data_IF_243802963654
#
_entry.id   IF_243802963654
#
_cell.length_a   1.000
_cell.length_b   1.000
_cell.length_c   1.000
_cell.angle_alpha   90.00
_cell.angle_beta   90.00
_cell.angle_gamma   90.00
#
_symmetry.space_group_name_H-M   'P 1'
#
loop_
_entity.id
_entity.type
_entity.pdbx_description
1 polymer ?
#
# COMPACT_ATOMS: atom_id res chain seq x y z
N UNK A 1 -30.19 -1.06 4.31
CA UNK A 1 -29.06 0.08 4.30
C UNK A 1 -27.98 -0.53 2.72
N UNK A 2 -27.97 0.61 2.06
CA UNK A 2 -27.45 0.80 1.34
C UNK A 2 -25.37 1.04 1.29
N UNK A 3 -24.85 0.54 0.61
CA UNK A 3 -23.45 0.43 1.10
C UNK A 3 -23.03 1.74 1.41
N UNK A 4 -23.44 2.84 0.89
CA UNK A 4 -23.15 4.12 1.27
C UNK A 4 -23.43 4.55 2.51
N UNK A 5 -24.99 3.96 2.92
CA UNK A 5 -25.44 4.18 4.70
C UNK A 5 -24.71 3.65 5.21
N UNK A 6 -24.12 2.52 4.89
CA UNK A 6 -23.62 2.02 6.05
C UNK A 6 -22.26 2.33 6.01
N UNK A 7 -21.48 2.52 5.26
CA UNK A 7 -20.04 3.34 5.21
C UNK A 7 -20.60 4.91 6.35
N UNK A 8 -21.31 5.48 6.10
CA UNK A 8 -21.64 6.68 7.14
C UNK A 8 -22.18 6.59 8.64
N UNK A 9 -22.52 5.39 8.44
CA UNK A 9 -22.61 4.89 10.04
C UNK A 9 -21.54 4.30 10.39
N UNK A 10 -20.45 3.71 10.15
CA UNK A 10 -18.77 3.63 10.61
C UNK A 10 -18.21 4.57 10.38
N UNK A 11 -18.13 5.41 9.19
CA UNK A 11 -17.62 6.65 10.04
C UNK A 11 -17.84 7.62 11.22
N UNK A 12 -19.38 7.94 11.25
CA UNK A 12 -19.83 8.32 12.28
C UNK A 12 -19.68 7.69 13.56
N UNK A 13 -19.47 6.14 13.39
CA UNK A 13 -19.16 5.33 14.68
C UNK A 13 -17.20 5.79 14.70
N UNK A 14 -16.53 5.77 14.16
CA UNK A 14 -15.37 5.72 13.93
C UNK A 14 -14.99 7.09 14.54
N UNK A 15 -15.68 8.05 14.59
CA UNK A 15 -15.32 9.79 15.07
C UNK A 15 -15.26 9.17 16.85
N UNK A 16 -14.41 9.73 17.33
CA UNK A 16 -13.94 9.57 18.86
C UNK A 16 -14.71 11.26 19.44
N UNK A 17 -14.30 11.96 18.94
CA UNK A 17 -15.33 12.98 19.41
C UNK A 17 -16.45 13.82 19.52
N UNK A 18 -17.01 12.97 18.25
CA UNK A 18 -18.70 13.42 17.89
C UNK A 18 -19.02 12.57 17.51
N UNK A 19 -18.99 11.12 17.44
CA UNK A 19 -19.74 10.15 16.82
C UNK A 19 -20.50 9.78 17.34
N UNK A 20 -21.15 8.87 16.88
CA UNK A 20 -21.98 7.41 17.82
C UNK A 20 -21.22 6.61 18.87
N UNK A 21 -21.83 6.72 19.78
CA UNK A 21 -21.58 5.77 21.16
C UNK A 21 -21.94 4.27 20.80
N UNK A 22 -22.55 3.84 20.07
CA UNK A 22 -23.45 2.65 19.80
C UNK A 22 -23.51 2.41 18.55
N UNK A 23 -22.81 1.50 17.76
CA UNK A 23 -23.46 0.81 16.52
C UNK A 23 -24.11 -0.59 17.46
N UNK A 24 -25.33 -0.26 16.30
CA UNK A 24 -26.67 -1.37 16.32
C UNK A 24 -26.18 -2.11 14.94
N UNK A 25 -25.80 -3.83 15.15
CA UNK A 25 -25.71 -4.15 14.15
C UNK A 25 -26.48 -5.78 13.98
N UNK A 26 -26.83 -5.93 12.87
CA UNK A 26 -27.68 -7.24 12.70
C UNK A 26 -26.75 -8.27 12.22
N UNK A 27 -27.28 -9.59 12.36
CA UNK A 27 -26.18 -10.28 11.62
C UNK A 27 -25.53 -10.35 10.57
N UNK A 28 -25.79 -9.93 9.61
CA UNK A 28 -25.84 -9.97 8.47
C UNK A 28 -25.11 -8.32 7.92
N UNK A 29 -25.31 -7.42 8.81
CA UNK A 29 -25.10 -6.13 8.90
C UNK A 29 -23.33 -5.43 9.05
N UNK A 30 -22.13 -6.40 9.67
CA UNK A 30 -21.13 -6.50 9.61
C UNK A 30 -19.75 -6.94 9.36
N UNK A 31 -20.69 -7.63 7.98
CA UNK A 31 -19.31 -8.41 7.00
C UNK A 31 -19.02 -7.24 6.41
N UNK A 32 -17.36 -7.49 6.34
CA UNK A 32 -16.69 -6.98 5.53
C UNK A 32 -15.41 -6.17 6.25
N UNK A 33 -16.37 -5.10 7.65
CA UNK A 33 -15.47 -4.31 8.28
C UNK A 33 -14.96 -4.91 9.75
N UNK A 34 -13.34 -3.71 9.80
CA UNK A 34 -12.90 -3.84 10.86
C UNK A 34 -13.32 -2.45 12.28
N UNK A 35 -13.62 -3.16 13.01
CA UNK A 35 -13.77 -1.65 14.69
C UNK A 35 -12.66 -1.84 15.86
N UNK A 36 -11.19 -1.99 14.70
CA UNK A 36 -10.14 -1.87 15.91
C UNK A 36 -10.07 -0.91 16.90
N UNK A 37 -11.13 0.49 16.99
CA UNK A 37 -10.97 0.84 17.47
C UNK A 37 -12.45 0.62 19.06
N UNK A 38 -12.93 -0.37 18.48
CA UNK A 38 -14.34 -1.20 19.49
C UNK A 38 -13.76 -2.06 20.23
N UNK A 39 -13.64 -1.93 21.40
CA UNK A 39 -13.41 -3.18 22.54
C UNK A 39 -14.75 -3.98 23.24
N UNK A 40 -15.59 -3.10 23.01
CA UNK A 40 -16.75 -3.88 23.82
C UNK A 40 -17.76 -4.05 23.17
N UNK A 41 -18.32 -5.50 23.14
CA UNK A 41 -19.34 -6.19 22.25
C UNK A 41 -20.63 -6.41 23.57
N UNK A 42 -21.98 -5.54 23.39
CA UNK A 42 -22.98 -6.41 23.06
C UNK A 42 -23.36 -7.16 22.70
N UNK A 43 -24.26 -8.45 23.21
CA UNK A 43 -25.36 -9.18 22.82
C UNK A 43 -26.50 -9.41 23.46
N UNK A 44 -27.26 -8.22 22.56
CA UNK A 44 -28.35 -8.57 23.11
C UNK A 44 -29.36 -9.63 22.94
N UNK A 45 -29.14 -10.51 21.72
CA UNK A 45 -29.50 -11.80 21.25
C UNK A 45 -28.18 -13.26 21.36
N UNK A 46 -28.59 -14.25 21.72
CA UNK A 46 -27.46 -14.72 20.96
C UNK A 46 -27.72 -15.88 19.66
N UNK A 47 -26.80 -16.01 18.88
CA UNK A 47 -27.33 -16.75 17.84
C UNK A 47 -26.84 -18.58 17.91
N UNK A 48 -27.63 -19.31 17.88
CA UNK A 48 -28.42 -20.71 17.63
C UNK A 48 -26.98 -21.65 17.14
N UNK A 49 -26.17 -20.88 16.29
CA UNK A 49 -24.73 -21.48 15.93
C UNK A 49 -23.96 -20.99 16.55
N UNK A 50 -22.71 -21.87 16.89
CA UNK A 50 -21.66 -21.12 17.92
C UNK A 50 -20.69 -20.60 16.51
N UNK A 51 -21.01 -21.04 15.23
CA UNK A 51 -20.34 -19.73 14.20
C UNK A 51 -20.49 -18.68 14.01
N UNK A 52 -21.45 -18.59 14.73
CA UNK A 52 -21.81 -17.01 13.93
C UNK A 52 -21.98 -16.67 15.41
N UNK A 53 -21.66 -16.62 16.51
CA UNK A 53 -21.27 -16.25 17.68
C UNK A 53 -19.72 -15.42 17.14
N UNK A 54 -19.25 -16.55 16.86
CA UNK A 54 -17.34 -16.35 16.43
C UNK A 54 -17.28 -15.55 15.52
N UNK A 55 -18.36 -15.14 14.61
CA UNK A 55 -18.46 -14.49 13.47
C UNK A 55 -18.81 -13.20 14.15
N UNK A 56 -19.36 -12.68 15.27
CA UNK A 56 -19.73 -11.88 15.94
C UNK A 56 -18.43 -10.90 16.88
N UNK A 57 -17.71 -12.15 17.79
CA UNK A 57 -16.52 -12.01 18.53
C UNK A 57 -15.85 -11.14 17.82
N UNK A 58 -15.29 -12.06 16.80
CA UNK A 58 -14.12 -11.87 15.53
C UNK A 58 -14.56 -10.21 14.69
N UNK A 59 -15.08 -9.46 14.49
CA UNK A 59 -15.29 -8.51 14.47
C UNK A 59 -14.27 -7.47 14.98
N UNK A 60 -14.37 -7.57 16.36
CA UNK A 60 -13.26 -6.86 17.17
C UNK A 60 -12.26 -7.83 17.60
N UNK A 61 -12.47 -8.87 17.71
CA UNK A 61 -11.54 -9.61 18.07
C UNK A 61 -10.24 -10.09 16.81
N UNK A 62 -9.45 -9.09 16.19
CA UNK A 62 -8.62 -9.21 15.11
C UNK A 62 -7.25 -8.87 15.63
N UNK A 63 -5.92 -9.44 14.74
CA UNK A 63 -4.88 -9.03 15.20
C UNK A 63 -4.90 -7.53 14.59
N UNK A 64 -4.64 -6.52 15.70
CA UNK A 64 -4.55 -4.98 15.39
C UNK A 64 -5.24 -4.18 16.35
N UNK A 65 -6.18 -4.79 17.07
CA UNK A 65 -6.88 -4.72 18.25
C UNK A 65 -5.82 -3.77 19.41
N UNK A 66 -6.62 -2.86 20.14
CA UNK A 66 -5.27 -2.12 21.36
C UNK A 66 -5.74 -2.54 22.32
N UNK A 67 -6.98 -3.02 22.89
CA UNK A 67 -7.19 -3.39 23.74
C UNK A 67 -7.94 -4.75 23.81
N UNK A 68 -8.10 -5.52 25.26
CA UNK A 68 -8.66 -6.73 25.70
C UNK A 68 -10.41 -6.81 24.96
N UNK A 69 -10.79 -7.40 24.31
CA UNK A 69 -12.28 -7.24 24.00
C UNK A 69 -13.65 -7.46 25.33
N UNK A 70 -14.07 -6.88 25.62
CA UNK A 70 -14.88 -6.92 26.65
C UNK A 70 -16.31 -7.47 25.98
N UNK A 71 -16.76 -8.41 26.99
CA UNK A 71 -18.18 -8.87 25.82
C UNK A 71 -19.19 -9.07 26.95
N UNK A 72 -20.49 -8.18 26.70
CA UNK A 72 -21.50 -8.12 27.87
C UNK A 72 -22.64 -8.94 27.23
N UNK A 73 -23.29 -9.94 28.13
CA UNK A 73 -24.60 -10.24 27.15
C UNK A 73 -25.71 -9.78 28.65
N UNK A 74 -26.46 -9.25 28.34
CA UNK A 74 -27.83 -9.30 29.00
C UNK A 74 -28.70 -10.40 28.92
N UNK A 75 -28.55 -11.00 30.37
CA UNK A 75 -29.83 -12.28 30.04
C UNK A 75 -30.42 -11.99 31.27
N UNK A 76 -31.72 -12.77 30.18
CA UNK A 76 -33.11 -12.47 31.29
C UNK A 76 -32.64 -13.69 32.00
N UNK A 77 -33.40 -13.41 33.75
CA UNK A 77 -33.24 -14.74 34.51
C UNK A 77 -34.31 -16.15 34.35
N UNK A 78 -33.97 -17.08 34.52
CA UNK A 78 -34.17 -18.35 33.89
C UNK A 78 -35.38 -18.39 32.47
N UNK A 79 -34.48 -18.16 31.55
CA UNK A 79 -34.87 -17.97 30.24
C UNK A 79 -34.12 -19.34 29.07
N UNK A 80 -34.53 -19.38 27.99
CA UNK A 80 -34.36 -20.44 26.97
C UNK A 80 -32.55 -20.05 27.08
N UNK A 81 -32.18 -18.19 26.87
CA UNK A 81 -31.43 -17.65 26.46
C UNK A 81 -30.48 -17.80 27.61
N UNK A 82 -30.81 -17.81 28.98
CA UNK A 82 -29.73 -18.18 30.01
C UNK A 82 -29.14 -19.59 29.53
N UNK A 83 -30.21 -20.31 29.59
CA UNK A 83 -29.28 -21.81 29.08
C UNK A 83 -28.01 -21.71 28.11
N UNK A 84 -28.46 -20.98 27.09
CA UNK A 84 -27.74 -21.17 25.49
C UNK A 84 -26.97 -20.42 26.45
N UNK A 85 -26.81 -19.51 26.83
CA UNK A 85 -25.80 -18.34 27.08
C UNK A 85 -24.79 -19.11 28.41
N UNK A 86 -25.15 -20.10 29.51
CA UNK A 86 -24.37 -20.99 30.28
C UNK A 86 -23.77 -21.84 29.29
N UNK A 87 -23.99 -22.98 28.05
CA UNK A 87 -23.58 -24.03 27.65
C UNK A 87 -22.39 -23.53 26.60
N UNK A 88 -22.72 -22.17 26.13
CA UNK A 88 -21.86 -21.26 25.42
C UNK A 88 -20.26 -20.90 25.91
N UNK A 89 -20.70 -20.56 27.42
CA UNK A 89 -19.65 -19.95 28.34
C UNK A 89 -19.27 -21.21 29.14
N UNK A 90 -19.29 -22.34 29.81
CA UNK A 90 -19.38 -22.96 30.77
C UNK A 90 -18.81 -24.55 29.78
N UNK A 91 -19.80 -24.55 28.94
CA UNK A 91 -19.35 -26.13 28.01
C UNK A 91 -18.45 -25.99 27.12
N UNK A 92 -18.61 -24.63 26.00
CA UNK A 92 -18.23 -24.56 24.99
C UNK A 92 -16.73 -23.70 25.22
N UNK A 93 -17.11 -22.59 26.23
CA UNK A 93 -16.18 -21.19 26.17
C UNK A 93 -16.13 -20.47 25.32
N UNK A 94 -16.94 -20.34 24.21
CA UNK A 94 -16.79 -19.58 23.60
C UNK A 94 -16.89 -18.15 23.42
N UNK A 95 -16.60 -17.55 24.77
CA UNK A 95 -16.58 -16.16 24.73
C UNK A 95 -15.60 -15.64 25.22
N UNK A 96 -14.66 -16.20 25.67
CA UNK A 96 -13.54 -16.27 26.21
C UNK A 96 -12.34 -16.91 24.97
N UNK A 97 -12.43 -17.64 24.29
CA UNK A 97 -11.29 -18.78 23.49
C UNK A 97 -12.56 -19.00 22.46
N UNK A 98 -11.58 -18.70 21.08
CA UNK A 98 -11.65 -19.30 19.36
C UNK A 98 -12.14 -20.59 19.69
N UNK A 99 -13.24 -20.87 19.36
CA UNK A 99 -13.81 -22.46 19.60
C UNK A 99 -13.65 -23.06 17.93
N UNK A 100 -12.81 -23.54 17.80
CA UNK A 100 -12.67 -24.50 15.82
C UNK A 100 -13.47 -25.54 15.79
N UNK A 101 -13.67 -26.37 17.25
CA UNK A 101 -14.69 -27.07 17.15
C UNK A 101 -15.81 -27.38 17.64
N UNK A 102 -16.73 -26.25 17.60
CA UNK A 102 -17.72 -25.40 18.18
C UNK A 102 -18.98 -25.92 16.81
N UNK A 103 -18.92 -26.05 16.15
CA UNK A 103 -19.93 -26.28 15.20
C UNK A 103 -20.32 -28.02 15.53
N UNK A 104 -18.73 -28.69 15.39
CA UNK A 104 -19.00 -29.88 15.89
C UNK A 104 -19.39 -30.68 16.79
N UNK A 105 -19.29 -30.13 18.36
CA UNK A 105 -19.72 -30.06 19.48
C UNK A 105 -21.16 -29.67 19.42
N UNK A 106 -21.24 -28.83 18.68
CA UNK A 106 -23.19 -27.95 18.39
C UNK A 106 -24.14 -29.15 17.73
N UNK A 107 -23.73 -29.90 16.99
CA UNK A 107 -23.96 -30.94 15.96
C UNK A 107 -23.93 -32.14 17.10
N UNK A 108 -23.37 -32.28 17.64
CA UNK A 108 -23.12 -33.73 18.59
C UNK A 108 -24.07 -33.55 19.81
N UNK A 109 -24.52 -31.91 20.44
CA UNK A 109 -25.16 -32.02 21.56
C UNK A 109 -26.82 -31.14 21.14
N UNK A 110 -26.80 -30.73 19.88
CA UNK A 110 -27.99 -30.03 19.43
C UNK A 110 -29.22 -30.30 19.82
N UNK A 111 -29.83 -31.56 20.36
CA UNK A 111 -30.64 -32.18 20.23
C UNK A 111 -30.95 -31.96 21.92
N UNK A 112 -29.68 -32.67 22.62
CA UNK A 112 -29.72 -32.23 24.16
C UNK A 112 -30.07 -30.83 24.97
N UNK A 113 -29.10 -29.76 24.05
CA UNK A 113 -29.10 -28.65 24.27
C UNK A 113 -30.71 -28.04 23.91
N UNK A 114 -31.93 -28.31 22.82
CA UNK A 114 -32.97 -28.09 22.58
C UNK A 114 -33.80 -28.83 23.33
N UNK A 115 -33.65 -29.67 23.97
CA UNK A 115 -34.48 -30.34 25.20
C UNK A 115 -34.35 -29.45 26.47
N UNK A 116 -33.03 -29.44 26.78
CA UNK A 116 -32.92 -28.56 28.43
C UNK A 116 -33.50 -27.25 27.80
N UNK A 117 -33.70 -26.34 26.76
CA UNK A 117 -33.75 -24.58 26.30
C UNK A 117 -35.16 -24.73 26.53
N UNK A 118 -35.50 -26.18 26.56
CA UNK A 118 -37.45 -25.91 26.04
C UNK A 118 -38.03 -26.12 27.28
N UNK A 119 -37.06 -26.43 28.69
CA UNK A 119 -37.66 -26.64 29.75
C UNK A 119 -36.47 -25.64 30.94
N UNK A 120 -36.28 -24.33 30.71
CA UNK A 120 -35.61 -24.17 31.46
C UNK A 120 -35.62 -23.72 33.51
N UNK A 121 -36.41 -24.72 33.51
CA UNK A 121 -36.06 -25.03 35.35
C UNK A 121 -35.48 -25.89 35.81
N UNK A 122 -35.02 -26.92 34.90
CA UNK A 122 -34.29 -28.10 34.96
C UNK A 122 -32.98 -27.95 34.86
N UNK A 123 -32.36 -27.33 36.08
CA UNK A 123 -30.74 -27.11 36.07
C UNK A 123 -29.74 -28.20 36.55
N UNK A 124 -30.02 -29.40 36.72
CA UNK A 124 -29.44 -30.30 36.63
C UNK A 124 -29.68 -31.17 35.42
N UNK A 125 -30.27 -31.36 34.77
CA UNK A 125 -30.30 -31.77 33.10
C UNK A 125 -29.06 -30.47 32.52
N UNK A 126 -29.27 -29.57 32.88
CA UNK A 126 -27.68 -28.40 32.38
C UNK A 126 -26.64 -28.40 32.93
N UNK A 127 -26.41 -28.69 33.82
CA UNK A 127 -25.27 -28.97 34.94
C UNK A 127 -24.08 -30.34 34.27
N UNK A 128 -25.51 -31.66 33.59
CA UNK A 128 -24.54 -32.72 33.36
C UNK A 128 -24.54 -32.44 31.96
N UNK A 129 -25.19 -31.58 30.28
CA UNK A 129 -25.02 -31.42 29.37
C UNK A 129 -23.28 -30.86 29.26
N UNK A 130 -23.40 -29.27 30.40
CA UNK A 130 -22.17 -28.72 30.07
C UNK A 130 -20.80 -29.35 30.61
N UNK A 131 -21.04 -30.51 31.75
CA UNK A 131 -20.18 -31.39 32.34
C UNK A 131 -19.92 -32.11 30.95
N UNK A 132 -20.77 -32.59 30.39
CA UNK A 132 -20.10 -33.74 29.05
C UNK A 132 -19.55 -33.04 27.63
N UNK A 133 -20.43 -31.98 27.86
CA UNK A 133 -19.43 -30.72 26.64
C UNK A 133 -18.22 -30.42 27.03
N UNK A 134 -18.21 -30.33 28.19
CA UNK A 134 -16.65 -30.01 28.39
C UNK A 134 -15.99 -31.16 28.50
N UNK A 135 -15.85 -32.42 28.38
CA UNK A 135 -15.23 -33.57 28.31
C UNK A 135 -15.08 -33.89 26.84
N UNK A 136 -16.10 -33.71 26.46
CA UNK A 136 -16.15 -33.81 24.74
C UNK A 136 -15.14 -32.70 24.12
N UNK A 137 -15.19 -31.21 24.40
CA UNK A 137 -14.58 -29.98 24.38
C UNK A 137 -13.03 -30.63 24.48
N UNK A 138 -12.49 -31.14 25.70
CA UNK A 138 -11.26 -31.35 25.96
C UNK A 138 -10.71 -32.39 25.15
N UNK A 139 -11.36 -33.51 25.03
CA UNK A 139 -11.40 -34.59 24.05
C UNK A 139 -10.90 -34.17 22.70
N UNK A 140 -11.36 -33.39 22.01
CA UNK A 140 -11.26 -32.65 20.69
C UNK A 140 -10.35 -31.73 20.70
N UNK A 141 -10.03 -31.00 21.72
CA UNK A 141 -8.51 -29.97 21.78
C UNK A 141 -7.37 -30.49 21.95
N UNK A 142 -7.58 -31.89 22.85
CA UNK A 142 -5.48 -32.50 22.88
C UNK A 142 -5.97 -33.23 21.02
N UNK A 143 -7.09 -33.39 20.82
CA UNK A 143 -6.53 -34.45 19.31
C UNK A 143 -6.18 -33.00 18.10
N UNK A 144 -7.06 -32.19 18.08
CA UNK A 144 -6.39 -30.65 17.52
C UNK A 144 -4.97 -30.76 17.58
N UNK A 145 -4.57 -30.60 18.72
CA UNK A 145 -3.67 -30.06 19.09
C UNK A 145 -1.95 -31.29 19.11
N UNK A 146 -2.67 -32.29 18.93
CA UNK A 146 -1.62 -33.47 18.42
C UNK A 146 -2.09 -33.81 16.76
N UNK A 147 -2.85 -33.63 16.18
CA UNK A 147 -2.94 -33.27 14.73
C UNK A 147 -2.31 -31.87 14.30
N UNK A 148 -1.58 -30.75 14.68
CA UNK A 148 -1.42 -29.95 14.52
C UNK A 148 0.34 -30.18 13.85
N UNK A 149 0.78 -29.78 12.38
CA UNK A 149 2.09 -29.55 11.90
C UNK A 149 2.78 -28.11 12.16
N UNK A 150 3.35 -28.40 13.55
CA UNK A 150 4.19 -26.94 13.96
C UNK A 150 5.03 -26.79 12.78
N UNK A 151 5.86 -27.95 12.10
CA UNK A 151 6.64 -27.34 11.06
C UNK A 151 6.02 -26.08 10.14
N UNK A 152 4.99 -26.92 9.69
CA UNK A 152 4.08 -26.09 8.34
C UNK A 152 3.26 -24.92 9.61
N UNK A 153 3.15 -24.82 10.68
CA UNK A 153 2.64 -23.58 10.88
C UNK A 153 3.87 -22.47 10.89
N UNK A 154 5.01 -23.04 11.63
CA UNK A 154 6.28 -22.27 11.27
C UNK A 154 6.47 -21.57 11.12
N UNK A 155 6.78 -22.31 9.24
CA UNK A 155 6.96 -22.28 7.92
C UNK A 155 6.02 -21.03 7.48
N UNK A 156 4.91 -21.29 7.85
CA UNK A 156 3.79 -20.94 7.36
C UNK A 156 3.60 -18.88 7.48
N UNK A 157 3.67 -18.73 9.10
CA UNK A 157 4.01 -17.60 9.35
C UNK A 157 5.09 -16.90 9.14
N UNK A 158 6.12 -17.33 8.62
CA UNK A 158 7.44 -17.09 7.82
C UNK A 158 8.36 -16.25 9.55
N UNK A 159 7.98 -16.62 10.62
CA UNK A 159 8.28 -16.29 11.59
C UNK A 159 9.29 -14.50 11.79
N UNK A 160 10.40 -14.56 12.61
CA UNK A 160 11.14 -13.28 12.40
C UNK A 160 11.39 -12.21 11.37
N UNK A 161 11.63 -13.04 10.58
CA UNK A 161 11.97 -12.43 9.17
C UNK A 161 10.60 -11.67 8.55
N UNK A 162 9.33 -12.29 8.71
CA UNK A 162 8.43 -11.80 8.39
C UNK A 162 8.03 -10.53 9.19
N UNK A 163 8.05 -10.75 10.57
CA UNK A 163 7.85 -9.40 11.51
C UNK A 163 8.66 -8.00 11.23
N UNK A 164 9.95 -8.49 10.60
CA UNK A 164 11.06 -8.07 10.59
C UNK A 164 10.49 -7.23 9.13
N UNK A 165 10.10 -7.76 8.35
CA UNK A 165 9.66 -7.26 6.87
C UNK A 165 7.99 -6.33 7.41
N UNK A 166 7.01 -6.81 8.21
CA UNK A 166 6.25 -5.90 8.38
C UNK A 166 6.47 -4.92 8.90
N UNK A 167 7.65 -4.54 10.24
CA UNK A 167 8.27 -3.80 10.40
C UNK A 167 8.73 -2.50 9.51
N UNK A 168 9.17 -2.81 8.83
CA UNK A 168 9.58 -2.39 7.47
C UNK A 168 9.13 -1.44 6.67
N UNK A 169 7.82 -2.02 6.19
CA UNK A 169 6.77 -1.53 5.74
C UNK A 169 5.97 -0.38 6.49
N UNK A 170 5.45 -1.04 7.72
CA UNK A 170 5.15 0.07 8.91
C UNK A 170 5.66 1.87 9.07
N UNK A 171 7.11 1.20 8.59
CA UNK A 171 8.38 2.06 9.00
C UNK A 171 8.31 3.30 7.75
N UNK A 172 7.53 2.95 6.63
CA UNK A 172 6.87 3.94 5.20
C UNK A 172 5.93 4.13 5.55
N UNK A 173 4.81 3.79 6.26
CA UNK A 173 3.71 4.85 6.09
C UNK A 173 4.00 6.33 7.17
N UNK A 174 2.71 6.95 6.24
CA UNK A 174 3.17 8.40 6.59
C UNK A 174 4.24 9.33 6.78
N UNK A 175 5.07 8.53 5.53
CA UNK A 175 6.31 9.17 4.51
C UNK A 175 5.84 10.93 4.14
N UNK A 176 5.76 11.92 4.68
CA UNK A 176 6.15 13.19 4.35
C UNK A 176 6.51 13.26 2.91
N UNK A 177 6.73 12.43 2.06
CA UNK A 177 7.31 12.57 0.82
C UNK A 177 6.48 12.43 -0.35
N UNK A 178 5.56 11.21 0.31
CA UNK A 178 4.11 11.13 -0.52
C UNK A 178 3.44 12.12 -0.60
N UNK A 179 3.03 12.86 0.59
CA UNK A 179 2.30 13.27 0.58
C UNK A 179 2.17 14.92 0.36
N UNK A 180 3.72 15.51 0.15
CA UNK A 180 4.15 16.44 -1.02
C UNK A 180 3.95 16.07 -2.15
N UNK A 181 4.28 15.03 -2.47
CA UNK A 181 4.55 14.65 -3.76
C UNK A 181 2.89 14.37 -4.84
N UNK A 182 2.30 14.12 -3.83
CA UNK A 182 0.90 13.77 -4.20
C UNK A 182 -0.03 15.30 -4.01
N UNK A 183 0.06 16.16 -3.38
CA UNK A 183 -0.38 16.98 -3.58
C UNK A 183 0.06 17.98 -4.41
N UNK A 184 1.28 18.01 -5.06
CA UNK A 184 2.25 18.97 -5.86
C UNK A 184 0.93 18.32 -7.67
N UNK A 185 1.30 16.76 -7.01
CA UNK A 185 1.13 16.30 -8.39
C UNK A 185 -0.62 16.63 -8.66
N UNK A 186 -1.16 16.72 -7.90
CA UNK A 186 -2.89 17.08 -7.75
C UNK A 186 -3.30 18.17 -8.25
N UNK A 187 -2.21 19.59 -8.23
CA UNK A 187 -2.17 20.82 -8.54
C UNK A 187 -1.96 20.81 -9.89
N UNK A 188 -0.79 20.47 -10.29
CA UNK A 188 -0.18 20.38 -11.55
C UNK A 188 -0.85 19.48 -12.46
N UNK A 189 -2.09 18.92 -12.19
CA UNK A 189 -2.87 18.30 -12.53
C UNK A 189 -4.20 19.21 -12.99
N UNK A 190 -4.31 19.88 -11.78
CA UNK A 190 -5.71 20.95 -11.71
C UNK A 190 -6.91 20.00 -11.21
N UNK A 191 -6.17 19.47 -9.81
CA UNK A 191 -7.56 19.02 -9.11
C UNK A 191 -7.36 19.97 -7.97
N UNK A 192 -8.70 20.49 -7.53
CA UNK A 192 -9.10 20.81 -6.10
C UNK A 192 -9.18 20.33 -5.28
N UNK A 193 -8.30 20.85 -3.98
CA UNK A 193 -8.08 19.89 -2.90
C UNK A 193 -8.25 20.75 -1.78
N UNK A 194 -9.39 20.35 -1.19
CA UNK A 194 -9.99 20.59 0.08
C UNK A 194 -9.52 19.72 1.54
N UNK A 195 -8.51 20.61 2.44
CA UNK A 195 -7.81 19.71 3.79
C UNK A 195 -9.89 19.35 4.55
N UNK A 196 -9.81 18.39 5.04
CA UNK A 196 -11.18 18.50 6.05
C UNK A 196 -10.44 18.04 7.61
N UNK A 197 -9.55 18.04 7.50
CA UNK A 197 -8.67 17.50 8.47
C UNK A 197 -8.63 16.18 9.12
N UNK A 198 -7.92 15.97 10.48
CA UNK A 198 -8.06 14.56 10.41
C UNK A 198 -7.18 13.90 9.82
N UNK A 199 -6.22 14.36 8.92
CA UNK A 199 -5.35 13.64 7.89
C UNK A 199 -6.03 13.32 6.51
N UNK A 200 -7.15 14.22 6.46
CA UNK A 200 -7.87 13.32 5.15
C UNK A 200 -8.50 14.71 4.53
N UNK A 201 -8.38 14.80 2.77
CA UNK A 201 -8.64 15.88 1.55
C UNK A 201 -9.60 15.03 1.02
N UNK A 202 -10.34 16.13 0.60
CA UNK A 202 -11.40 16.04 -0.70
C UNK A 202 -10.93 16.36 -1.63
N UNK A 203 -10.77 15.92 -2.90
CA UNK A 203 -10.48 15.99 -3.82
C UNK A 203 -11.78 16.02 -5.39
N UNK A 204 -11.15 17.23 -5.78
CA UNK A 204 -12.87 17.61 -6.76
C UNK A 204 -12.08 17.60 -7.96
N UNK A 205 -12.94 17.48 -9.42
CA UNK A 205 -12.41 17.77 -10.52
C UNK A 205 -12.78 19.34 -10.94
N UNK A 206 -11.66 19.73 -12.04
CA UNK A 206 -12.01 21.19 -12.23
C UNK A 206 -12.23 21.30 -13.73
N UNK A 207 -12.70 22.26 -14.39
CA UNK A 207 -12.46 22.56 -15.24
C UNK A 207 -11.37 23.15 -16.01
N UNK A 208 -10.25 23.06 -15.30
CA UNK A 208 -8.81 23.35 -15.66
C UNK A 208 -7.69 22.40 -15.51
N UNK A 209 -8.78 21.07 -15.35
CA UNK A 209 -7.66 19.77 -15.04
C UNK A 209 -7.42 19.43 -16.57
N UNK A 210 -5.94 18.95 -16.44
CA UNK A 210 -5.00 18.96 -17.76
C UNK A 210 -5.52 17.64 -18.57
N UNK A 211 -6.71 16.88 -17.64
CA UNK A 211 -6.98 15.46 -18.64
C UNK A 211 -8.75 15.76 -17.87
N UNK A 212 -9.34 15.33 -18.75
CA UNK A 212 -10.48 15.26 -18.84
C UNK A 212 -11.26 13.96 -17.92
N UNK A 213 -10.98 13.25 -17.72
CA UNK A 213 -10.66 11.79 -16.87
C UNK A 213 -9.82 11.73 -16.10
N UNK A 214 -9.80 11.75 -14.91
CA UNK A 214 -8.55 11.54 -13.70
C UNK A 214 -8.55 10.10 -12.81
N UNK A 215 -7.80 8.44 -13.28
CA UNK A 215 -8.08 7.57 -12.49
C UNK A 215 -8.62 7.81 -11.30
N UNK A 216 -10.05 6.81 -10.97
CA UNK A 216 -10.96 7.14 -9.37
C UNK A 216 -11.07 8.12 -9.03
N UNK A 217 -10.59 9.64 -10.05
CA UNK A 217 -11.30 10.41 -9.38
C UNK A 217 -12.80 10.63 -9.78
N UNK A 218 -14.18 10.99 -9.30
CA UNK A 218 -15.62 11.03 -9.51
C UNK A 218 -16.15 12.47 -9.21
N UNK A 219 -16.93 12.50 -10.27
CA UNK A 219 -17.69 13.73 -10.17
C UNK A 219 -17.63 14.65 -8.99
N UNK A 220 -18.77 13.53 -7.99
CA UNK A 220 -19.13 14.44 -6.98
C UNK A 220 -17.38 14.98 -5.85
N UNK A 221 -16.36 14.53 -6.05
CA UNK A 221 -15.29 14.19 -5.61
C UNK A 221 -14.73 12.96 -5.31
N UNK A 222 -13.67 12.84 -4.25
CA UNK A 222 -13.12 11.55 -3.45
C UNK A 222 -12.26 11.84 -2.45
N UNK A 223 -12.88 11.37 -1.32
CA UNK A 223 -11.77 11.74 0.17
C UNK A 223 -10.99 10.40 -0.05
N UNK A 224 -9.95 11.26 0.27
CA UNK A 224 -8.09 10.40 0.33
C UNK A 224 -7.77 10.80 1.58
N UNK A 225 -7.05 9.57 2.05
CA UNK A 225 -6.23 9.42 3.20
C UNK A 225 -4.96 8.61 3.02
N UNK A 226 -3.59 9.45 3.74
CA UNK A 226 -2.18 8.68 4.00
C UNK A 226 -2.51 7.90 5.18
N UNK A 227 -3.23 7.84 5.79
CA UNK A 227 -3.11 7.12 7.70
C UNK A 227 -4.12 5.85 7.11
N UNK A 228 -2.69 4.62 7.59
CA UNK A 228 -3.54 3.48 7.68
C UNK A 228 -4.42 3.18 8.49
N UNK A 229 -4.44 3.35 9.79
CA UNK A 229 -5.12 3.77 10.53
C UNK A 229 -6.41 4.03 10.18
N UNK A 230 -6.96 5.43 10.08
CA UNK A 230 -8.13 6.33 9.18
C UNK A 230 -8.89 5.25 8.14
N UNK A 231 -7.67 4.82 7.15
CA UNK A 231 -8.50 4.08 5.96
C UNK A 231 -8.87 2.69 6.39
N UNK A 232 -8.30 1.93 7.64
CA UNK A 232 -8.90 0.89 8.15
C UNK A 232 -10.35 1.00 8.90
N UNK A 233 -10.33 2.18 9.64
CA UNK A 233 -11.65 3.00 10.01
C UNK A 233 -12.63 3.00 9.43
N UNK A 234 -12.34 3.93 8.56
CA UNK A 234 -13.27 4.59 7.42
C UNK A 234 -13.13 4.25 5.86
N UNK A 235 -13.42 3.17 5.28
CA UNK A 235 -13.77 2.15 4.37
C UNK A 235 -14.14 2.68 2.52
N UNK A 236 -14.66 3.91 3.08
CA UNK A 236 -15.02 5.25 2.16
C UNK A 236 -13.46 5.86 1.32
N UNK A 237 -13.05 6.30 2.34
CA UNK A 237 -11.22 6.89 2.39
C UNK A 237 -10.50 5.99 1.06
N UNK A 238 -10.13 6.44 -0.04
CA UNK A 238 -8.98 6.05 -0.49
C UNK A 238 -7.74 5.93 0.46
N UNK A 239 -7.36 5.08 0.50
CA UNK A 239 -6.22 4.92 1.33
C UNK A 239 -4.81 5.00 -0.01
N UNK A 240 -4.28 6.37 -0.21
CA UNK A 240 -3.00 6.82 -0.84
C UNK A 240 -1.55 6.40 -1.00
N UNK A 241 -1.25 5.54 -1.88
CA UNK A 241 0.31 4.91 -1.58
C UNK A 241 1.00 4.96 -2.52
N UNK A 242 2.24 5.01 -2.75
CA UNK A 242 3.09 4.93 -4.18
C UNK A 242 2.29 4.03 -5.09
N UNK A 243 1.13 2.78 -4.93
CA UNK A 243 0.92 1.84 -5.18
C UNK A 243 -0.43 2.18 -6.21
N UNK A 244 -1.16 3.33 -5.46
CA UNK A 244 -2.29 3.40 -5.78
C UNK A 244 -2.31 3.98 -7.19
N UNK A 245 -3.57 3.48 -7.54
CA UNK A 245 -3.62 4.19 -9.13
C UNK A 245 -3.74 5.30 -9.49
N UNK A 246 -4.18 6.26 -8.75
CA UNK A 246 -4.33 7.92 -9.12
C UNK A 246 -2.68 8.32 -9.03
N UNK A 247 -1.68 7.53 -7.92
CA UNK A 247 -0.54 8.21 -7.86
C UNK A 247 0.55 7.45 -8.86
N UNK A 248 0.50 6.39 -9.45
CA UNK A 248 1.30 5.58 -10.37
C UNK A 248 0.55 6.22 -12.11
N UNK A 249 -0.61 6.31 -11.90
CA UNK A 249 -1.11 6.99 -13.35
C UNK A 249 -0.91 8.91 -13.42
N UNK A 250 -0.94 9.38 -12.78
CA UNK A 250 -0.45 10.64 -12.34
C UNK A 250 1.07 10.53 -12.53
N UNK A 251 2.09 9.84 -12.37
CA UNK A 251 3.00 9.98 -12.75
C UNK A 251 3.64 9.78 -13.91
N UNK A 252 2.45 8.60 -14.63
CA UNK A 252 2.84 8.27 -16.25
C UNK A 252 2.33 9.27 -16.84
N UNK A 253 0.67 10.20 -16.61
CA UNK A 253 0.56 11.11 -17.13
C UNK A 253 1.76 12.74 -17.19
N UNK A 254 1.95 12.68 -16.82
CA UNK A 254 3.40 13.75 -16.11
C UNK A 254 4.71 13.35 -17.11
N UNK A 255 5.73 11.92 -17.03
CA UNK A 255 6.24 11.10 -17.52
C UNK A 255 6.34 11.32 -19.12
N UNK A 256 5.46 11.16 -19.39
CA UNK A 256 4.79 10.78 -21.03
C UNK A 256 4.34 12.08 -21.54
N UNK A 257 3.82 12.75 -20.84
CA UNK A 257 3.31 14.48 -21.71
C UNK A 257 4.20 14.77 -22.14
N UNK A 258 4.19 15.83 -23.01
CA UNK A 258 5.00 17.18 -23.06
C UNK A 258 5.08 18.10 -21.98
N UNK A 259 4.56 18.42 -21.06
CA UNK A 259 4.79 19.28 -19.88
C UNK A 259 6.16 19.03 -18.83
N UNK A 260 6.73 20.82 -18.84
CA UNK A 260 7.65 20.29 -17.83
C UNK A 260 9.04 19.85 -19.27
N UNK A 261 8.88 19.50 -20.33
CA UNK A 261 10.13 19.17 -21.11
C UNK A 261 11.07 19.81 -21.44
N UNK A 262 10.85 21.28 -21.42
CA UNK A 262 11.53 22.54 -22.03
C UNK A 262 11.44 23.25 -21.46
N UNK A 263 12.20 24.66 -20.87
CA UNK A 263 11.99 25.82 -19.97
C UNK A 263 13.40 26.80 -20.02
N UNK A 264 13.19 27.87 -20.02
CA UNK A 264 14.01 28.63 -20.21
C UNK A 264 13.98 29.78 -18.65
N UNK A 265 15.17 29.96 -17.76
CA UNK A 265 15.29 30.36 -16.49
C UNK A 265 16.42 31.36 -16.29
N UNK A 266 16.35 32.63 -15.27
CA UNK A 266 17.07 33.09 -15.12
C UNK A 266 17.75 33.12 -13.37
N UNK A 267 18.79 33.03 -13.36
CA UNK A 267 19.64 32.68 -12.14
C UNK A 267 20.80 34.24 -11.86
N UNK A 268 19.86 34.71 -10.83
CA UNK A 268 20.24 35.92 -10.55
C UNK A 268 21.71 35.78 -9.14
N UNK A 269 22.93 35.96 -9.99
CA UNK A 269 24.22 35.49 -8.84
C UNK A 269 25.21 36.66 -9.15
N UNK A 270 25.77 37.22 -8.26
CA UNK A 270 26.31 38.69 -8.11
C UNK A 270 28.16 38.09 -8.54
N UNK A 271 28.35 36.60 -7.97
CA UNK A 271 29.52 36.29 -8.45
C UNK A 271 29.78 35.38 -9.74
N UNK A 272 28.33 35.15 -10.52
CA UNK A 272 28.74 35.24 -11.80
C UNK A 272 28.77 36.49 -13.05
N UNK A 273 29.73 35.92 -14.36
CA UNK A 273 29.54 37.11 -14.93
C UNK A 273 28.00 36.99 -15.48
N UNK A 274 27.74 38.14 -16.00
CA UNK A 274 26.43 37.97 -16.45
C UNK A 274 26.07 37.75 -17.90
N UNK A 275 24.90 37.24 -18.37
CA UNK A 275 25.08 35.88 -19.82
C UNK A 275 25.57 34.58 -19.91
N UNK A 276 26.48 34.43 -18.61
CA UNK A 276 26.69 33.20 -18.61
C UNK A 276 26.04 31.90 -18.98
N UNK A 277 26.06 30.72 -19.56
CA UNK A 277 24.71 29.73 -20.48
C UNK A 277 25.34 28.74 -19.29
N UNK A 278 23.77 28.16 -19.00
CA UNK A 278 24.38 26.66 -18.09
C UNK A 278 23.54 26.09 -18.75
N UNK A 279 23.58 25.01 -19.24
CA UNK A 279 22.61 23.63 -19.98
C UNK A 279 22.41 22.64 -19.24
N UNK A 280 20.84 22.53 -18.40
CA UNK A 280 20.52 21.24 -17.57
C UNK A 280 19.55 20.35 -18.04
N UNK A 281 20.12 19.52 -18.47
CA UNK A 281 19.50 18.12 -18.95
C UNK A 281 19.00 16.64 -18.17
N UNK A 282 18.17 16.60 -18.39
CA UNK A 282 18.00 15.56 -17.86
C UNK A 282 17.61 14.28 -19.30
N UNK A 283 18.77 12.91 -18.87
CA UNK A 283 18.33 11.95 -19.92
C UNK A 283 17.71 11.04 -18.73
N UNK A 284 17.49 10.31 -19.40
CA UNK A 284 16.62 8.52 -18.82
C UNK A 284 17.11 7.58 -20.02
N UNK A 285 17.81 6.90 -18.73
CA UNK A 285 18.65 5.38 -18.87
C UNK A 285 17.21 4.52 -18.95
N UNK A 286 16.65 4.19 -19.88
CA UNK A 286 15.59 3.07 -19.56
C UNK A 286 15.67 1.52 -20.29
N UNK A 287 14.74 0.61 -20.23
CA UNK A 287 14.89 -0.47 -21.53
C UNK A 287 13.32 -1.03 -21.52
N UNK A 288 13.29 -0.79 -23.20
CA UNK A 288 12.29 -1.52 -23.64
C UNK A 288 11.48 -2.97 -23.43
N UNK A 289 10.68 -3.20 -22.67
CA UNK A 289 10.91 -4.77 -21.92
C UNK A 289 9.29 -5.02 -21.99
N UNK A 290 8.91 -6.55 -21.69
CA UNK A 290 7.92 -7.30 -21.95
C UNK A 290 7.78 -6.85 -20.12
N UNK A 291 6.73 -6.61 -19.52
CA UNK A 291 5.95 -6.70 -18.14
C UNK A 291 6.49 -7.42 -17.26
N UNK A 292 6.51 -8.98 -18.01
CA UNK A 292 6.55 -10.12 -17.34
C UNK A 292 8.19 -10.44 -17.04
N UNK A 293 9.08 -9.76 -17.64
CA UNK A 293 10.60 -9.67 -17.11
C UNK A 293 10.86 -8.91 -15.42
N UNK A 294 9.59 -7.87 -15.84
CA UNK A 294 10.26 -6.94 -14.27
C UNK A 294 11.27 -6.43 -13.96
N UNK A 295 11.70 -5.85 -15.37
CA UNK A 295 12.97 -5.40 -15.43
C UNK A 295 13.54 -3.74 -14.52
N UNK A 296 11.93 -3.47 -14.24
CA UNK A 296 11.91 -2.06 -13.72
C UNK A 296 12.94 -2.51 -11.91
N UNK A 297 13.30 -3.68 -11.38
CA UNK A 297 13.08 -4.04 -10.44
C UNK A 297 14.82 -3.86 -10.44
N UNK A 298 15.67 -3.79 -11.75
CA UNK A 298 16.80 -3.42 -11.67
C UNK A 298 17.48 -2.50 -12.63
N UNK A 299 16.40 -1.63 -13.17
CA UNK A 299 16.97 -0.89 -14.22
C UNK A 299 15.49 -0.05 -14.27
N UNK A 300 14.73 0.37 -13.48
CA UNK A 300 13.55 1.67 -13.60
C UNK A 300 14.12 3.03 -14.59
N UNK A 301 13.22 3.06 -15.46
CA UNK A 301 13.39 4.65 -15.85
C UNK A 301 14.11 5.64 -15.02
N UNK A 302 15.60 5.51 -15.44
CA UNK A 302 16.60 6.49 -14.37
C UNK A 302 16.96 7.53 -14.97
N UNK A 303 16.40 9.19 -14.12
CA UNK A 303 16.74 10.05 -14.65
C UNK A 303 18.26 9.85 -14.55
N UNK A 304 19.28 10.61 -15.27
CA UNK A 304 20.25 10.99 -15.69
C UNK A 304 20.76 12.36 -15.28
N UNK A 305 20.98 13.23 -14.69
CA UNK A 305 21.12 14.78 -14.49
C UNK A 305 22.28 15.38 -15.15
N UNK A 306 22.65 16.06 -15.81
CA UNK A 306 23.69 16.81 -16.44
C UNK A 306 22.87 18.31 -16.75
N UNK A 307 24.40 18.83 -16.04
CA UNK A 307 24.15 20.53 -16.13
C UNK A 307 25.62 20.64 -16.74
N UNK A 308 25.31 21.43 -17.24
CA UNK A 308 26.73 21.86 -18.15
C UNK A 308 26.51 23.45 -18.55
N UNK A 309 28.09 23.80 -17.96
CA UNK A 309 28.88 25.28 -18.42
C UNK A 309 29.13 25.52 -20.26
N UNK A 310 29.11 26.76 -20.09
CA UNK A 310 29.46 27.00 -21.46
C UNK A 310 30.92 26.57 -22.41
N UNK A 311 32.05 25.78 -21.23
CA UNK A 311 32.65 25.04 -21.70
C UNK A 311 32.03 23.63 -22.11
N UNK A 312 30.75 23.28 -21.69
CA UNK A 312 30.35 21.50 -21.61
C UNK A 312 31.00 20.89 -20.80
N UNK A 313 31.36 21.66 -19.34
CA UNK A 313 31.77 20.76 -18.52
C UNK A 313 30.64 20.67 -17.56
N UNK A 314 30.81 19.11 -17.01
CA UNK A 314 29.55 18.90 -16.14
C UNK A 314 29.94 19.07 -14.46
N UNK A 315 28.74 19.82 -13.69
CA UNK A 315 28.75 20.55 -12.56
C UNK A 315 27.67 20.11 -11.83
N UNK A 316 26.95 19.12 -12.33
CA UNK A 316 25.59 18.37 -11.54
C UNK A 316 25.89 17.61 -10.49
N UNK A 317 27.16 17.21 -10.10
CA UNK A 317 27.40 16.63 -9.01
C UNK A 317 27.73 17.93 -8.07
N UNK A 318 27.93 18.44 -8.07
CA UNK A 318 28.75 19.88 -7.24
C UNK A 318 27.38 20.72 -7.11
N UNK A 319 26.56 20.63 -8.08
CA UNK A 319 25.25 21.65 -7.66
C UNK A 319 23.70 20.98 -7.54
N UNK A 320 23.03 20.58 -6.21
CA UNK A 320 21.99 20.22 -5.93
C UNK A 320 20.77 20.72 -7.13
N UNK A 321 20.13 19.69 -6.90
CA UNK A 321 19.15 20.04 -7.89
C UNK A 321 18.25 20.86 -7.55
N UNK A 322 17.21 21.15 -6.37
CA UNK A 322 16.52 21.46 -5.37
C UNK A 322 16.87 23.20 -5.20
N UNK A 323 18.62 23.24 -4.66
CA UNK A 323 19.17 24.62 -4.41
C UNK A 323 18.91 25.42 -5.56
N UNK A 324 19.24 24.29 -6.53
CA UNK A 324 19.16 25.83 -7.51
C UNK A 324 18.39 26.21 -8.50
N UNK A 325 17.25 24.86 -8.22
CA UNK A 325 16.26 25.04 -8.83
C UNK A 325 15.18 26.70 -7.92
N UNK A 326 15.46 26.21 -6.64
CA UNK A 326 14.64 27.44 -5.44
C UNK A 326 15.48 29.20 -5.63
N UNK A 327 16.16 29.04 -6.75
CA UNK A 327 17.24 30.26 -7.10
C UNK A 327 16.93 30.32 -8.31
N UNK A 328 16.13 29.90 -9.10
CA UNK A 328 15.88 30.10 -10.49
C UNK A 328 14.29 31.18 -10.43
N UNK A 329 14.40 32.30 -11.23
CA UNK A 329 13.03 32.92 -11.56
C UNK A 329 12.90 32.52 -13.30
N UNK A 330 11.08 32.38 -13.23
CA UNK A 330 10.69 32.43 -14.65
C UNK A 330 11.22 33.53 -15.85
N UNK A 331 11.17 33.46 -16.78
CA UNK A 331 11.25 34.11 -18.14
C UNK A 331 10.08 34.35 -18.80
N UNK A 332 9.35 35.58 -19.06
CA UNK A 332 8.09 36.01 -20.04
C UNK A 332 8.70 35.23 -21.05
N UNK A 333 7.65 34.60 -22.24
CA UNK A 333 7.83 33.94 -23.14
C UNK A 333 8.08 34.10 -24.66
N UNK A 334 8.27 36.11 -24.46
CA UNK A 334 8.60 36.77 -25.81
C UNK A 334 10.05 36.94 -25.37
N UNK A 335 10.71 37.07 -24.31
CA UNK A 335 11.87 37.52 -23.88
C UNK A 335 12.50 35.67 -24.14
N UNK A 336 12.39 34.96 -23.32
CA UNK A 336 12.89 33.76 -23.47
C UNK A 336 13.08 33.11 -25.19
N UNK A 337 12.08 33.64 -26.02
CA UNK A 337 12.12 33.38 -27.25
C UNK A 337 13.68 34.47 -27.91
N UNK A 338 13.36 35.21 -27.77
CA UNK A 338 14.94 36.25 -28.12
C UNK A 338 15.87 35.86 -27.64
N UNK A 339 16.04 35.54 -26.48
CA UNK A 339 17.22 34.88 -25.40
C UNK A 339 17.57 33.55 -26.53
N UNK A 340 16.92 32.36 -26.31
CA UNK A 340 17.23 31.22 -26.88
C UNK A 340 17.57 31.69 -28.49
N UNK A 341 17.42 32.33 -29.16
CA UNK A 341 17.69 32.78 -31.12
C UNK A 341 19.27 33.12 -30.45
N UNK A 342 19.62 34.16 -30.00
CA UNK A 342 21.14 34.32 -29.43
C UNK A 342 22.15 33.18 -29.08
N UNK A 343 21.45 32.69 -28.22
CA UNK A 343 22.22 31.63 -27.37
C UNK A 343 22.31 30.10 -28.32
N UNK A 344 21.44 30.00 -29.09
CA UNK A 344 21.66 28.93 -30.11
C UNK A 344 22.86 28.51 -30.63
N UNK A 345 23.59 29.08 -31.44
CA UNK A 345 24.99 28.63 -31.70
C UNK A 345 25.66 28.07 -30.36
N UNK A 346 25.45 28.93 -29.47
CA UNK A 346 26.27 28.12 -28.03
C UNK A 346 26.06 26.97 -27.80
N UNK A 347 24.48 26.99 -27.64
CA UNK A 347 23.66 25.84 -27.41
C UNK A 347 23.71 24.57 -28.58
N UNK A 348 23.95 24.54 -29.53
CA UNK A 348 23.99 23.52 -30.16
C UNK A 348 25.37 22.44 -30.18
N UNK A 349 26.66 23.26 -29.95
CA UNK A 349 28.16 22.36 -29.72
C UNK A 349 27.81 21.82 -28.06
N UNK A 350 26.60 22.27 -27.37
CA UNK A 350 26.83 22.03 -25.87
C UNK A 350 25.67 20.59 -25.91
N UNK A 351 24.79 20.61 -26.83
CA UNK A 351 23.81 19.12 -27.01
C UNK A 351 24.95 18.28 -27.70
N UNK A 352 26.13 18.00 -28.29
CA UNK A 352 27.22 17.48 -28.81
C UNK A 352 27.71 16.67 -27.64
N UNK A 353 28.28 17.76 -26.84
CA UNK A 353 28.70 17.72 -25.95
C UNK A 353 28.34 16.49 -24.75
N UNK A 354 26.52 16.91 -24.24
CA UNK A 354 25.91 16.26 -23.61
C UNK A 354 25.63 14.66 -24.00
N UNK A 355 25.60 14.99 -25.24
CA UNK A 355 25.49 13.24 -25.97
C UNK A 355 26.73 12.73 -26.08
N UNK A 356 27.52 13.23 -25.94
CA UNK A 356 29.08 12.30 -25.66
C UNK A 356 28.93 11.85 -24.23
N UNK A 357 28.61 12.71 -23.20
CA UNK A 357 28.98 12.04 -21.86
C UNK A 357 28.07 11.52 -21.25
N UNK A 358 26.62 11.41 -21.76
CA UNK A 358 25.83 10.52 -21.74
C UNK A 358 25.93 9.17 -22.37
N UNK A 359 26.34 9.26 -23.44
CA UNK A 359 27.16 7.79 -24.28
C UNK A 359 28.05 7.06 -22.90
N UNK A 360 28.60 8.10 -22.39
CA UNK A 360 30.08 7.76 -22.03
C UNK A 360 29.33 7.17 -19.59
N UNK A 361 28.52 7.70 -19.45
CA UNK A 361 27.78 7.58 -18.38
C UNK A 361 26.42 6.25 -18.52
N UNK A 362 25.81 5.93 -19.42
CA UNK A 362 24.64 4.92 -19.37
C UNK A 362 25.70 4.02 -19.31
N UNK A 363 26.54 3.47 -20.12
CA UNK A 363 27.15 1.93 -19.63
C UNK A 363 27.34 1.45 -17.93
N UNK A 364 27.37 2.96 -17.30
CA UNK A 364 27.75 2.10 -15.83
C UNK A 364 26.47 1.61 -15.47
N UNK A 365 25.33 2.67 -15.82
CA UNK A 365 23.87 2.07 -15.36
C UNK A 365 23.75 0.50 -15.24
N UNK A 366 23.46 0.47 -16.86
CA UNK A 366 23.52 -0.58 -17.47
C UNK A 366 24.11 -1.75 -17.09
N UNK A 367 25.24 -1.66 -16.98
CA UNK A 367 26.12 -3.14 -16.53
C UNK A 367 26.37 -3.17 -14.49
N UNK A 368 25.64 -2.50 -14.02
CA UNK A 368 25.02 -2.50 -12.60
C UNK A 368 23.87 -2.96 -12.80
N UNK A 369 22.89 -2.59 -13.36
CA UNK A 369 21.63 -3.29 -13.60
C UNK A 369 21.70 -4.53 -13.86
N UNK A 370 22.26 -5.23 -14.73
CA UNK A 370 22.96 -6.70 -15.76
C UNK A 370 23.52 -7.19 -14.45
N UNK A 371 24.03 -6.93 -13.41
CA UNK A 371 25.45 -7.01 -12.21
C UNK A 371 24.04 -7.56 -11.13
N UNK A 372 23.58 -6.54 -10.92
CA UNK A 372 22.23 -6.68 -9.69
C UNK A 372 20.98 -7.96 -10.10
N UNK A 373 20.77 -8.16 -11.52
CA UNK A 373 20.09 -8.29 -12.06
C UNK A 373 20.61 -10.42 -12.19
N UNK A 374 21.77 -10.56 -12.62
CA UNK A 374 22.02 -11.55 -12.41
C UNK A 374 22.51 -12.06 -11.29
N UNK A 375 22.86 -11.30 -9.92
CA UNK A 375 23.06 -11.85 -8.94
C UNK A 375 21.63 -12.19 -8.42
N UNK A 376 20.51 -11.74 -8.35
CA UNK A 376 19.61 -11.70 -7.94
C UNK A 376 18.59 -12.94 -7.92
N UNK A 377 18.41 -13.09 -9.53
CA UNK A 377 18.25 -14.12 -10.13
C UNK A 377 19.08 -15.63 -9.97
N UNK A 378 20.28 -15.56 -10.24
CA UNK A 378 20.89 -17.08 -10.11
C UNK A 378 21.11 -17.19 -8.53
N UNK A 379 21.03 -16.57 -7.41
CA UNK A 379 20.90 -16.90 -6.37
C UNK A 379 19.69 -17.41 -5.82
N UNK A 380 18.26 -17.15 -6.59
CA UNK A 380 17.00 -17.83 -6.04
C UNK A 380 17.02 -19.01 -6.97
N UNK A 381 17.72 -19.20 -8.32
CA UNK A 381 18.01 -19.91 -8.85
C UNK A 381 18.84 -21.66 -8.16
N UNK A 382 20.02 -20.86 -7.49
CA UNK A 382 20.63 -21.68 -6.75
C UNK A 382 19.92 -22.37 -5.62
N UNK A 383 19.40 -21.41 -5.01
CA UNK A 383 18.40 -21.89 -4.17
C UNK A 383 17.04 -22.55 -4.34
N UNK A 384 16.65 -22.69 -5.34
CA UNK A 384 15.42 -23.51 -5.71
C UNK A 384 15.86 -24.88 -6.29
N UNK A 385 17.05 -24.75 -6.93
CA UNK A 385 18.00 -26.29 -7.26
C UNK A 385 18.64 -26.58 -5.67
N UNK A 386 19.18 -25.95 -4.83
CA UNK A 386 19.27 -26.69 -3.48
C UNK A 386 17.97 -27.44 -3.06
N UNK A 387 16.72 -26.16 -3.10
CA UNK A 387 15.06 -27.30 -2.46
C UNK A 387 15.21 -28.48 -3.04
N UNK A 388 14.93 -28.79 -4.49
CA UNK A 388 14.33 -29.78 -5.82
C UNK A 388 15.25 -30.69 -5.12
N UNK A 389 16.43 -30.98 -4.72
CA UNK A 389 17.48 -32.12 -4.28
C UNK A 389 16.50 -32.61 -2.90
N UNK A 390 16.31 -32.05 -2.16
CA UNK A 390 15.24 -32.22 -0.77
C UNK A 390 14.20 -32.36 -0.67
N UNK A 391 13.64 -31.29 -1.69
CA UNK A 391 11.50 -31.31 -2.01
C UNK A 391 11.23 -31.75 -3.48
N UNK A 392 10.66 -32.72 -3.16
CA UNK A 392 9.84 -33.22 -4.31
C UNK A 392 8.58 -32.30 -5.31
N UNK A 393 8.32 -31.19 -4.26
CA UNK A 393 7.52 -30.31 -4.77
C UNK A 393 8.04 -29.34 -5.73
N UNK A 394 9.45 -29.14 -5.83
CA UNK A 394 10.18 -28.02 -6.77
C UNK A 394 9.89 -28.93 -8.02
N UNK A 395 9.16 -28.35 -8.85
CA UNK A 395 9.28 -28.44 -10.11
C UNK A 395 10.25 -28.42 -10.65
N UNK A 396 10.78 -29.14 -11.91
CA UNK A 396 11.98 -28.77 -12.87
C UNK A 396 11.52 -27.61 -13.84
N UNK A 397 10.67 -27.47 -14.20
CA UNK A 397 9.89 -26.22 -15.07
C UNK A 397 10.01 -24.75 -14.31
N UNK A 398 9.80 -25.06 -13.25
CA UNK A 398 10.07 -23.44 -12.60
C UNK A 398 11.35 -23.11 -12.41
N UNK A 399 12.63 -23.94 -12.40
CA UNK A 399 13.72 -23.29 -12.44
C UNK A 399 14.06 -23.17 -14.19
N UNK A 400 13.63 -23.79 -14.66
CA UNK A 400 13.78 -23.36 -16.40
C UNK A 400 13.17 -22.09 -16.69
N UNK A 401 12.20 -21.73 -16.18
CA UNK A 401 11.57 -20.59 -15.90
C UNK A 401 12.23 -19.30 -15.86
N UNK A 402 12.54 -19.37 -14.87
CA UNK A 402 13.56 -18.73 -13.85
C UNK A 402 14.59 -18.38 -14.67
N UNK A 403 15.59 -18.88 -15.19
CA UNK A 403 16.71 -19.35 -15.97
C UNK A 403 16.56 -19.11 -17.51
N UNK A 404 15.35 -19.15 -17.84
CA UNK A 404 15.09 -18.43 -19.23
C UNK A 404 14.58 -16.59 -19.12
N UNK A 405 14.04 -16.37 -17.72
CA UNK A 405 13.84 -14.83 -17.39
C UNK A 405 14.87 -14.33 -17.04
N UNK A 406 15.98 -14.87 -16.32
CA UNK A 406 17.22 -14.04 -15.88
C UNK A 406 18.17 -14.32 -17.12
N UNK A 407 18.17 -15.20 -18.28
CA UNK A 407 18.32 -15.05 -19.51
C UNK A 407 18.14 -13.97 -20.64
N UNK A 408 17.06 -13.94 -20.86
CA UNK A 408 16.28 -13.38 -21.71
C UNK A 408 16.26 -11.42 -20.84
N UNK A 409 16.48 -11.36 -19.56
CA UNK A 409 16.55 -9.67 -18.82
C UNK A 409 18.23 -9.46 -19.35
N UNK A 410 19.46 -10.08 -18.65
CA UNK A 410 20.53 -9.51 -19.28
C UNK A 410 20.53 -9.39 -20.86
N UNK A 411 19.92 -10.06 -21.60
CA UNK A 411 20.11 -9.89 -22.97
C UNK A 411 19.07 -8.37 -22.80
N UNK A 412 18.21 -7.96 -22.65
CA UNK A 412 17.15 -7.12 -23.11
C UNK A 412 17.75 -5.87 -21.80
N UNK A 413 18.23 -5.86 -20.97
CA UNK A 413 19.21 -5.37 -20.21
C UNK A 413 20.43 -4.26 -20.97
N UNK A 414 21.46 -5.55 -21.65
CA UNK A 414 22.46 -4.70 -23.01
C UNK A 414 21.85 -4.08 -24.20
N UNK A 415 20.39 -4.30 -24.37
CA UNK A 415 19.85 -3.60 -25.19
C UNK A 415 19.30 -2.33 -24.71
N UNK A 416 19.42 -1.60 -23.48
CA UNK A 416 18.90 -0.35 -22.87
C UNK A 416 19.77 0.92 -23.57
N UNK A 417 18.67 1.35 -23.60
CA UNK A 417 19.00 2.53 -24.41
C UNK A 417 18.83 4.19 -23.53
N UNK A 418 19.05 5.65 -23.88
CA UNK A 418 18.98 6.39 -23.39
C UNK A 418 18.13 7.47 -23.85
N UNK A 419 17.60 8.69 -23.58
CA UNK A 419 16.91 9.57 -24.27
C UNK A 419 16.60 10.74 -23.27
N UNK A 420 17.26 11.78 -24.24
CA UNK A 420 16.57 12.72 -23.62
C UNK A 420 15.51 13.38 -22.97
N UNK A 421 15.14 13.58 -22.17
CA UNK A 421 13.65 13.89 -21.30
C UNK A 421 13.18 15.03 -21.56
N UNK A 422 14.08 16.02 -20.83
CA UNK A 422 13.76 17.08 -20.19
C UNK A 422 15.10 18.30 -20.51
N UNK A 423 15.04 19.26 -20.88
CA UNK A 423 15.91 20.34 -20.62
C UNK A 423 15.62 21.52 -19.82
N UNK A 424 16.59 22.47 -19.41
CA UNK A 424 16.51 23.78 -19.04
C UNK A 424 17.62 24.29 -19.30
N UNK A 425 17.19 25.99 -19.83
CA UNK A 425 18.39 26.68 -20.45
C UNK A 425 17.89 27.47 -19.43
N UNK A 426 19.69 27.74 -18.66
CA UNK A 426 19.76 29.02 -17.67
C UNK A 426 20.69 30.06 -17.88
N UNK A 427 19.83 31.08 -17.91
CA UNK A 427 20.77 32.48 -18.39
C UNK A 427 21.06 33.24 -17.03
N UNK A 428 22.73 33.88 -16.69
CA UNK A 428 22.88 34.34 -15.61
C UNK A 428 22.64 36.00 -15.95
N UNK A 429 22.34 36.23 -14.45
CA UNK A 429 22.13 38.18 -14.19
C UNK A 429 22.78 37.67 -13.14
N UNK A 430 23.46 39.37 -12.91
CA UNK A 430 23.68 40.23 -12.05
C UNK A 430 22.83 40.76 -10.67
N UNK A 431 21.96 41.16 -11.54
CA UNK A 431 20.62 41.61 -10.76
C UNK A 431 19.48 41.35 -11.30
#
# INVERSE_FOLDING_TARGET
MSIIERDRAAAYFADMENGAQVLLSSSIGSEGRNFQFADRLVLFDLPQNPDLLEQCIGRLDRIGQLNDVQIYLPCVEKSADEVLARWYHEGLNAFEQTTPMGMALFEQFSESLQKVRSNSTALSELDNLIADTKQAREKLKIALEQGRDRLLELNSNGGEQAKQLANSIAAQDNEVELVNFALNLFDIIGVEQDDLGENSIVITPTGTMLVPDFPGLKEEGVTVTFDRQLALAREELEFLTWDHPMIRQGIDLIASGDIGKAAMALLINKQLPAGTLLLELIYVVETQSPKGLQLNRFLPPTPVRLLLDNKGNNIAEQVAFDTLHSKLKPLGKDVANKMIKMARPTLEPLFVLAEKKIRMLAPTYISQAQKLADQTLSAEINRLQALQKVNKNIRQSEIEVLAAQRDQSLETLAKATWRLDSLRVIVTNKE
#
